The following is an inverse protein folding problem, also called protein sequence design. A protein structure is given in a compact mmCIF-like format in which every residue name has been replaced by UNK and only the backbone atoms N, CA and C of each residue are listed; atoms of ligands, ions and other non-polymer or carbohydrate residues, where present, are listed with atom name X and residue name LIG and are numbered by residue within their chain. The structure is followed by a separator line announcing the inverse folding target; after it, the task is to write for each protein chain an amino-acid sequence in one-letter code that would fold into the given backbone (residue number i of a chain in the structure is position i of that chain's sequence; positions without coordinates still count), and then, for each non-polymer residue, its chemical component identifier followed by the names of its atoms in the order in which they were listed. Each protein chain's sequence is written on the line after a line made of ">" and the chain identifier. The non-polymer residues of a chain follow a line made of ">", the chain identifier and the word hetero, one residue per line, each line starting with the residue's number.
data_IF_803574834045
#
_entry.id   IF_803574834045
#
_cell.length_a   1.000
_cell.length_b   1.000
_cell.length_c   1.000
_cell.angle_alpha   90.00
_cell.angle_beta   90.00
_cell.angle_gamma   90.00
#
_symmetry.space_group_name_H-M   'P 1'
#
loop_
_entity.id
_entity.type
_entity.pdbx_description
1 polymer ?
#
# COMPACT_ATOMS: atom_id res chain seq x y z
N UNK A 1 -33.82 -1.97 -0.42
CA UNK A 1 -32.45 -0.81 0.07
C UNK A 1 -31.03 -0.95 0.25
N UNK A 2 -30.17 -0.88 -1.07
CA UNK A 2 -29.19 -1.39 -1.24
C UNK A 2 -28.04 -2.16 -0.23
N UNK A 3 -28.26 -1.67 1.09
CA UNK A 3 -27.40 -2.27 1.47
C UNK A 3 -28.02 -3.07 3.05
N UNK A 4 -29.31 -3.38 2.89
CA UNK A 4 -29.82 -4.05 3.99
C UNK A 4 -30.28 -5.01 3.46
N UNK A 5 -30.47 -6.24 4.29
CA UNK A 5 -30.43 -7.66 4.57
C UNK A 5 -29.24 -8.37 4.24
N UNK A 6 -27.76 -7.62 4.18
CA UNK A 6 -26.35 -8.68 4.44
C UNK A 6 -26.47 -8.51 5.77
N UNK A 7 -25.55 -9.88 5.98
CA UNK A 7 -25.05 -10.16 6.82
C UNK A 7 -23.83 -10.22 6.88
N UNK A 8 -22.68 -10.70 7.95
CA UNK A 8 -21.43 -10.82 7.93
C UNK A 8 -20.54 -11.71 9.11
N UNK A 9 -19.85 -12.54 8.14
CA UNK A 9 -19.47 -13.91 8.73
C UNK A 9 -18.45 -13.88 8.32
N UNK A 10 -17.61 -14.70 9.61
CA UNK A 10 -16.04 -14.63 9.46
C UNK A 10 -15.75 -16.13 8.91
N UNK A 11 -14.80 -16.72 8.66
CA UNK A 11 -14.45 -18.14 8.13
C UNK A 11 -13.07 -18.83 8.31
N UNK A 12 -12.83 -19.59 8.76
CA UNK A 12 -11.86 -20.27 9.17
C UNK A 12 -11.61 -20.64 7.24
N UNK A 13 -10.22 -19.89 6.94
CA UNK A 13 -9.66 -20.32 5.55
C UNK A 13 -9.61 -22.13 5.34
N UNK A 14 -9.25 -23.19 6.22
CA UNK A 14 -9.17 -24.52 6.59
C UNK A 14 -9.99 -25.32 6.38
N UNK A 15 -11.74 -24.44 6.70
CA UNK A 15 -13.19 -25.40 6.52
C UNK A 15 -12.94 -25.61 5.50
N UNK A 16 -13.48 -27.04 5.38
CA UNK A 16 -13.79 -27.80 4.67
C UNK A 16 -14.51 -27.67 2.74
N UNK A 17 -14.64 -27.49 2.35
CA UNK A 17 -14.92 -26.30 0.77
C UNK A 17 -14.20 -25.29 0.47
N UNK A 18 -13.54 -24.70 1.44
CA UNK A 18 -12.61 -23.94 0.64
C UNK A 18 -11.14 -23.97 -0.12
N UNK A 19 -11.34 -23.65 -1.25
CA UNK A 19 -9.60 -23.88 -2.18
C UNK A 19 -9.06 -22.49 -2.47
N UNK A 20 -7.82 -22.65 -1.70
CA UNK A 20 -6.81 -21.24 -2.07
C UNK A 20 -5.68 -21.43 -2.99
N UNK A 21 -6.04 -20.66 -4.36
CA UNK A 21 -4.97 -21.02 -5.22
C UNK A 21 -4.48 -19.57 -5.59
N UNK A 22 -2.47 -19.83 -4.91
CA UNK A 22 -1.80 -18.53 -5.39
C UNK A 22 -1.93 -17.53 -6.85
N UNK A 23 -2.19 -16.64 -6.76
CA UNK A 23 -1.67 -15.78 -8.22
C UNK A 23 -0.58 -15.29 -8.06
N UNK A 24 0.63 -16.44 -9.29
CA UNK A 24 1.80 -15.31 -9.52
C UNK A 24 1.82 -14.13 -9.98
N UNK A 25 2.63 -13.35 -9.42
CA UNK A 25 2.40 -11.61 -9.55
C UNK A 25 3.70 -11.48 -10.65
N UNK A 26 3.51 -10.55 -11.40
CA UNK A 26 4.95 -10.24 -12.66
C UNK A 26 6.20 -10.01 -11.77
N UNK A 27 6.26 -10.01 -10.34
CA UNK A 27 7.28 -9.93 -9.92
C UNK A 27 8.13 -11.15 -9.13
N UNK A 28 7.29 -12.36 -9.86
CA UNK A 28 7.85 -13.58 -9.59
C UNK A 28 6.74 -14.08 -7.68
N UNK A 29 6.20 -12.94 -6.99
CA UNK A 29 5.66 -13.08 -5.72
C UNK A 29 4.29 -14.17 -6.32
N UNK A 30 3.71 -14.34 -4.98
CA UNK A 30 2.48 -14.72 -4.87
C UNK A 30 1.94 -14.53 -3.53
N UNK A 31 1.64 -13.13 -3.41
CA UNK A 31 1.11 -12.58 -2.14
C UNK A 31 -0.50 -12.51 -2.12
N UNK A 32 -0.86 -12.64 -3.20
CA UNK A 32 -2.38 -12.55 -3.80
C UNK A 32 -2.88 -13.89 -4.06
N UNK A 33 -4.42 -14.53 -3.42
CA UNK A 33 -4.56 -15.62 -3.86
C UNK A 33 -6.34 -15.64 -4.32
N UNK A 34 -6.67 -16.45 -5.54
CA UNK A 34 -8.40 -16.86 -5.38
C UNK A 34 -8.61 -18.06 -4.33
N UNK A 35 -9.82 -17.69 -4.32
CA UNK A 35 -10.29 -18.20 -3.28
C UNK A 35 -11.90 -18.73 -3.50
N UNK A 36 -11.92 -20.18 -3.54
CA UNK A 36 -13.17 -20.59 -4.37
C UNK A 36 -13.58 -21.38 -2.08
N UNK A 37 -15.08 -21.19 -3.01
CA UNK A 37 -16.32 -21.86 -2.04
C UNK A 37 -17.31 -22.94 -2.89
N UNK A 38 -16.59 -24.11 -1.79
CA UNK A 38 -18.13 -25.38 -2.39
C UNK A 38 -18.29 -25.81 -1.51
N UNK A 39 -19.94 -25.46 -1.12
CA UNK A 39 -20.69 -26.07 -0.20
C UNK A 39 -20.36 -25.80 0.74
N UNK A 40 -19.51 -24.85 1.64
CA UNK A 40 -19.02 -23.91 2.59
C UNK A 40 -20.09 -24.10 3.72
N UNK A 41 -20.12 -24.44 4.89
CA UNK A 41 -21.02 -24.18 5.86
C UNK A 41 -20.33 -23.78 6.85
N UNK A 42 -20.80 -22.33 7.46
CA UNK A 42 -20.95 -21.35 8.32
C UNK A 42 -21.36 -21.38 9.35
N UNK A 43 -21.23 -21.84 10.70
CA UNK A 43 -22.01 -21.85 11.68
C UNK A 43 -22.69 -20.44 11.99
N UNK A 44 -23.62 -20.17 12.64
CA UNK A 44 -24.12 -19.18 13.06
C UNK A 44 -23.66 -18.29 14.05
N UNK A 45 -22.74 -18.29 15.04
CA UNK A 45 -21.56 -18.24 15.65
C UNK A 45 -20.81 -17.32 15.35
N UNK A 46 -20.35 -17.69 14.42
CA UNK A 46 -19.29 -17.19 13.06
C UNK A 46 -19.88 -15.66 12.74
N UNK A 47 -21.12 -15.27 12.91
CA UNK A 47 -21.64 -14.04 12.36
C UNK A 47 -21.43 -12.94 13.15
N UNK A 48 -20.90 -12.36 12.52
CA UNK A 48 -20.79 -10.64 13.19
C UNK A 48 -21.96 -9.73 13.84
N UNK A 49 -22.24 -9.10 14.64
CA UNK A 49 -23.15 -7.98 14.42
C UNK A 49 -24.75 -8.85 14.12
N UNK A 50 -25.93 -7.87 13.98
CA UNK A 50 -27.16 -8.50 14.06
C UNK A 50 -27.61 -8.82 12.41
N UNK A 51 -28.46 -10.08 12.27
CA UNK A 51 -28.92 -10.11 10.95
C UNK A 51 -29.46 -8.74 10.20
N UNK A 52 -28.66 -8.73 8.99
CA UNK A 52 -28.74 -7.54 8.26
C UNK A 52 -28.02 -6.63 8.54
N UNK A 53 -27.82 -6.46 9.13
CA UNK A 53 -26.49 -5.45 9.51
C UNK A 53 -24.92 -5.26 9.10
N UNK A 54 -24.46 -6.38 8.08
CA UNK A 54 -23.67 -6.52 7.52
C UNK A 54 -22.73 -5.31 6.99
N UNK A 55 -23.53 -4.63 6.56
CA UNK A 55 -23.05 -3.51 6.13
C UNK A 55 -22.25 -2.43 7.00
N UNK A 56 -22.65 -2.22 7.84
CA UNK A 56 -22.30 -2.05 9.07
C UNK A 56 -21.08 -2.19 9.41
N UNK A 57 -21.07 -3.56 9.95
CA UNK A 57 -19.47 -4.47 9.98
C UNK A 57 -19.06 -4.34 9.16
N UNK A 58 -18.97 -4.34 7.47
CA UNK A 58 -17.69 -4.03 6.48
C UNK A 58 -17.69 -3.12 6.90
N UNK A 59 -17.78 -2.13 6.85
CA UNK A 59 -17.63 -0.40 6.86
C UNK A 59 -16.75 -0.23 8.08
N UNK A 60 -17.00 -0.84 9.53
CA UNK A 60 -15.77 -1.18 10.46
C UNK A 60 -14.42 -1.45 10.08
N UNK A 61 -14.59 -2.49 9.12
CA UNK A 61 -13.32 -3.23 8.93
C UNK A 61 -12.44 -2.54 7.71
N UNK A 62 -12.96 -1.66 6.99
CA UNK A 62 -12.61 -1.06 5.41
C UNK A 62 -12.32 0.09 6.45
N UNK A 63 -12.54 0.94 7.66
CA UNK A 63 -12.26 2.03 7.90
C UNK A 63 -10.86 1.82 8.85
N UNK A 64 -10.73 0.79 9.75
CA UNK A 64 -9.60 0.51 9.97
C UNK A 64 -8.53 0.03 9.51
N UNK A 65 -8.87 -0.60 8.01
CA UNK A 65 -7.53 -1.05 7.10
C UNK A 65 -7.32 0.12 6.24
N UNK A 66 -7.96 1.19 6.02
CA UNK A 66 -7.88 2.67 5.67
C UNK A 66 -6.72 3.13 6.48
N UNK A 67 -7.14 2.95 7.90
CA UNK A 67 -6.29 4.04 9.07
C UNK A 67 -4.48 3.33 8.74
N UNK A 68 -4.30 1.88 8.28
CA UNK A 68 -3.08 1.09 8.51
C UNK A 68 -2.57 1.19 6.86
N UNK A 69 -2.95 1.31 6.12
CA UNK A 69 -2.52 1.20 4.79
C UNK A 69 -1.80 2.91 4.81
N UNK A 70 -2.16 3.87 5.20
CA UNK A 70 -1.86 5.24 5.26
C UNK A 70 -0.63 5.27 6.12
N UNK A 71 0.04 4.42 6.86
CA UNK A 71 1.27 3.72 7.74
C UNK A 71 2.14 3.22 7.14
N UNK A 72 2.23 2.39 6.20
CA UNK A 72 3.01 1.34 5.79
C UNK A 72 4.45 1.94 5.08
N UNK A 73 5.59 1.27 5.55
CA UNK A 73 6.62 2.13 4.98
C UNK A 73 6.37 1.56 3.34
N UNK A 74 6.61 2.05 2.23
CA UNK A 74 6.87 1.62 0.71
C UNK A 74 8.40 1.26 0.40
N UNK A 75 8.57 0.48 0.13
CA UNK A 75 9.73 0.08 -0.46
C UNK A 75 10.38 1.40 -1.18
N UNK A 76 9.65 2.28 -2.35
CA UNK A 76 9.72 3.34 -2.67
C UNK A 76 9.42 4.53 -2.27
N UNK A 77 10.98 5.05 -1.44
CA UNK A 77 10.63 6.57 -0.57
C UNK A 77 11.44 7.06 -1.27
N UNK A 78 11.63 8.72 -0.74
CA UNK A 78 12.67 9.94 -1.06
C UNK A 78 13.40 9.67 -0.84
N UNK A 79 13.86 8.70 0.34
CA UNK A 79 15.44 8.59 0.72
C UNK A 79 16.10 7.23 -0.63
N UNK A 80 15.05 6.55 -0.60
CA UNK A 80 15.62 5.21 -2.12
C UNK A 80 15.92 6.27 -3.28
N UNK A 81 15.18 7.45 -3.67
CA UNK A 81 15.08 8.29 -5.05
C UNK A 81 16.87 8.79 -4.68
N UNK A 82 16.75 10.08 -3.66
CA UNK A 82 18.02 10.69 -3.02
C UNK A 82 19.19 9.23 -3.07
N UNK A 83 19.42 8.47 -2.87
CA UNK A 83 20.64 7.87 -3.12
C UNK A 83 21.08 7.38 -4.61
N UNK A 84 19.65 6.96 -4.75
CA UNK A 84 19.97 6.72 -6.80
C UNK A 84 20.86 8.28 -7.56
N UNK A 85 20.14 9.02 -7.12
CA UNK A 85 20.50 10.27 -7.36
C UNK A 85 21.59 10.87 -7.65
N UNK A 86 22.39 10.29 -5.81
CA UNK A 86 24.01 10.80 -5.46
C UNK A 86 24.31 9.73 -6.35
N UNK A 87 24.05 8.55 -6.72
CA UNK A 87 25.46 7.62 -7.43
C UNK A 87 25.42 7.20 -8.74
N UNK A 88 24.43 7.66 -9.59
CA UNK A 88 23.94 7.69 -10.73
C UNK A 88 24.43 9.02 -11.77
N UNK A 89 25.29 9.10 -12.26
CA UNK A 89 25.97 10.32 -13.16
C UNK A 89 25.34 10.64 -14.09
N UNK A 90 25.22 12.06 -14.36
CA UNK A 90 24.63 13.05 -15.75
C UNK A 90 25.93 13.90 -15.97
N UNK A 91 26.18 13.53 -17.04
CA UNK A 91 27.82 14.18 -17.81
C UNK A 91 28.52 14.88 -16.47
N UNK A 92 29.03 13.48 -16.20
CA UNK A 92 30.01 13.39 -15.75
C UNK A 92 29.94 14.14 -13.84
N UNK A 93 29.02 14.30 -13.49
CA UNK A 93 28.44 14.83 -12.02
C UNK A 93 27.41 13.48 -11.57
N UNK A 94 27.15 13.84 -10.02
CA UNK A 94 25.78 13.09 -9.25
C UNK A 94 24.99 13.81 -9.80
N UNK A 95 23.52 12.54 -10.18
CA UNK A 95 22.30 13.41 -10.87
C UNK A 95 21.70 14.27 -9.62
N UNK A 96 21.66 14.07 -8.67
CA UNK A 96 21.48 15.19 -7.70
C UNK A 96 21.78 16.25 -7.88
N UNK A 97 22.94 17.14 -8.31
CA UNK A 97 23.69 18.12 -8.82
C UNK A 97 22.78 18.68 -9.57
N UNK A 98 21.91 17.98 -10.54
CA UNK A 98 21.32 18.30 -11.55
C UNK A 98 19.78 19.11 -11.14
N UNK A 99 19.80 20.48 -11.61
CA UNK A 99 18.36 21.09 -10.89
C UNK A 99 17.26 20.35 -11.01
N UNK A 100 16.57 19.69 -12.15
CA UNK A 100 15.45 19.10 -12.72
C UNK A 100 15.47 17.85 -11.53
N UNK A 101 16.25 17.07 -11.54
CA UNK A 101 16.39 16.26 -10.61
C UNK A 101 16.29 16.61 -9.08
N UNK A 102 16.79 17.79 -8.66
CA UNK A 102 16.55 18.29 -7.39
C UNK A 102 15.37 18.92 -7.13
N UNK A 103 15.00 19.30 -8.30
CA UNK A 103 13.10 19.67 -8.09
C UNK A 103 11.92 19.05 -7.67
N UNK A 104 12.64 17.69 -8.06
CA UNK A 104 11.57 16.51 -8.32
C UNK A 104 11.96 16.18 -6.90
N UNK A 105 12.57 15.69 -6.46
CA UNK A 105 13.33 15.47 -5.11
C UNK A 105 12.51 15.95 -3.68
N UNK A 106 12.59 17.66 -3.56
CA UNK A 106 12.01 17.95 -3.16
C UNK A 106 10.39 18.23 -3.16
N UNK A 107 9.85 17.94 -4.45
CA UNK A 107 8.30 18.06 -4.18
C UNK A 107 7.77 16.72 -3.48
N UNK A 108 8.68 15.43 -4.06
CA UNK A 108 8.14 14.60 -3.37
C UNK A 108 8.81 14.33 -1.87
N UNK A 109 9.77 15.10 -1.15
CA UNK A 109 9.65 15.02 0.06
C UNK A 109 8.60 16.01 0.94
N UNK A 110 8.22 17.04 0.32
CA UNK A 110 6.93 17.73 0.38
C UNK A 110 5.95 17.26 0.64
N UNK A 111 5.71 16.18 -0.56
CA UNK A 111 4.08 15.47 -0.48
C UNK A 111 4.65 14.14 0.58
N UNK A 112 5.78 13.74 0.82
CA UNK A 112 5.80 12.18 1.96
C UNK A 112 5.76 13.12 3.28
N UNK A 113 6.22 14.34 3.32
CA UNK A 113 6.17 14.96 4.61
C UNK A 113 4.17 15.50 4.81
N UNK A 114 3.69 15.58 4.16
CA UNK A 114 2.56 16.21 4.22
C UNK A 114 1.38 15.14 4.36
N UNK A 115 1.81 13.92 3.77
CA UNK A 115 1.17 12.55 3.82
C UNK A 115 1.69 12.36 5.62
N UNK A 116 2.79 11.92 6.03
CA UNK A 116 3.20 11.76 7.64
C UNK A 116 2.53 12.85 7.91
N UNK A 117 2.10 13.69 7.70
CA UNK A 117 2.09 15.00 9.05
C UNK A 117 0.23 14.46 9.27
N UNK A 118 -0.47 14.25 8.06
CA UNK A 118 -1.77 14.07 7.96
C UNK A 118 -1.83 12.43 8.90
N UNK A 119 -1.07 12.25 9.08
CA UNK A 119 -1.39 10.23 9.12
C UNK A 119 -1.21 10.91 10.59
N UNK A 120 -0.25 11.79 10.91
CA UNK A 120 -0.18 12.06 12.75
C UNK A 120 -1.58 12.51 13.41
N UNK A 121 -2.30 13.56 12.52
CA UNK A 121 -3.40 13.67 12.66
C UNK A 121 -4.66 12.88 12.71
N UNK A 122 -4.33 12.23 12.10
CA UNK A 122 -5.55 11.00 12.12
C UNK A 122 -5.30 9.93 13.29
N UNK A 123 -3.81 9.67 13.55
CA UNK A 123 -3.53 8.81 14.75
C UNK A 123 -3.83 9.68 16.15
N UNK A 124 -3.64 11.08 15.91
CA UNK A 124 -4.19 12.05 17.09
C UNK A 124 -5.72 11.55 17.27
N UNK A 125 -6.52 11.69 16.53
CA UNK A 125 -8.27 11.35 16.67
C UNK A 125 -8.44 10.03 17.14
N UNK A 126 -8.42 9.54 16.37
CA UNK A 126 -8.02 7.89 17.22
C UNK A 126 -7.48 7.68 18.58
N UNK A 127 -6.55 8.48 19.03
CA UNK A 127 -5.95 8.13 20.44
C UNK A 127 -6.84 8.93 21.29
N UNK A 128 -7.88 9.84 21.04
CA UNK A 128 -9.02 10.81 21.38
C UNK A 128 -10.13 10.11 21.51
N UNK A 129 -10.86 8.67 20.93
CA UNK A 129 -11.81 7.91 20.79
C UNK A 129 -12.65 8.78 19.70
N UNK A 130 -12.08 9.17 19.02
CA UNK A 130 -12.79 10.04 17.35
C UNK A 130 -12.72 8.97 16.38
N UNK A 131 -13.66 8.95 15.72
CA UNK A 131 -14.01 8.19 14.39
C UNK A 131 -12.86 9.55 13.29
N UNK A 132 -11.28 8.77 12.54
CA UNK A 132 -10.80 9.59 11.31
C UNK A 132 -11.57 10.05 10.50
N UNK A 133 -11.94 10.72 9.88
CA UNK A 133 -11.99 11.71 8.75
C UNK A 133 -12.26 11.28 7.37
N UNK A 134 -12.57 12.00 6.02
CA UNK A 134 -12.12 11.51 5.12
C UNK A 134 -10.63 11.62 4.37
N UNK A 135 -9.49 12.26 5.01
CA UNK A 135 -8.92 12.24 5.65
C UNK A 135 -7.52 11.39 5.48
N UNK A 136 -8.08 9.96 5.96
CA UNK A 136 -7.46 8.99 5.75
C UNK A 136 -7.43 8.47 4.27
N UNK A 137 -8.10 8.86 3.12
CA UNK A 137 -7.61 8.62 1.62
C UNK A 137 -7.02 9.19 1.01
N UNK A 138 -6.80 10.06 1.63
CA UNK A 138 -5.82 11.40 1.23
C UNK A 138 -4.19 10.36 0.81
N UNK A 139 -3.86 9.58 2.02
CA UNK A 139 -3.19 8.73 1.83
C UNK A 139 -2.93 7.99 0.55
N UNK A 140 -3.88 6.90 0.53
CA UNK A 140 -3.64 6.53 -0.94
C UNK A 140 -4.02 7.32 -2.40
N UNK A 141 -4.82 8.73 -2.01
CA UNK A 141 -4.40 9.47 -3.46
C UNK A 141 -3.80 9.73 -3.98
N UNK A 142 -2.58 10.32 -3.12
CA UNK A 142 -1.43 11.01 -3.30
C UNK A 142 -0.60 10.09 -3.15
N UNK A 143 -0.16 9.33 -2.03
CA UNK A 143 0.77 8.34 -2.14
C UNK A 143 1.54 7.53 -3.32
N UNK A 144 -0.10 6.52 -3.56
CA UNK A 144 0.18 5.43 -4.58
C UNK A 144 0.63 6.19 -5.86
N UNK A 145 -0.20 7.43 -6.85
CA UNK A 145 0.47 8.05 -7.58
C UNK A 145 2.03 8.92 -7.75
N UNK A 146 2.30 9.10 -6.32
CA UNK A 146 3.90 9.62 -6.18
C UNK A 146 5.15 8.72 -6.21
N UNK A 147 4.35 7.63 -5.48
CA UNK A 147 5.42 6.24 -5.87
C UNK A 147 5.60 5.60 -7.18
N UNK A 148 4.82 5.84 -7.75
CA UNK A 148 4.76 5.10 -9.11
C UNK A 148 5.64 6.07 -9.95
N UNK A 149 5.32 7.60 -10.06
CA UNK A 149 6.12 8.42 -10.37
C UNK A 149 7.31 8.42 -10.00
N UNK A 150 7.53 8.02 -8.71
CA UNK A 150 8.99 8.01 -8.33
C UNK A 150 9.61 7.20 -8.84
N UNK A 151 9.75 5.88 -9.07
CA UNK A 151 9.63 4.82 -9.44
C UNK A 151 10.37 4.89 -10.97
N UNK A 152 9.23 5.15 -11.44
CA UNK A 152 9.44 5.33 -13.27
C UNK A 152 10.61 6.30 -13.08
N UNK A 153 11.12 7.73 -12.69
CA UNK A 153 11.82 8.36 -12.67
C UNK A 153 13.21 7.88 -12.07
N UNK A 154 13.45 7.25 -10.97
CA UNK A 154 14.21 6.15 -10.82
C UNK A 154 14.62 5.34 -11.46
N UNK A 155 13.79 4.69 -12.56
CA UNK A 155 14.35 3.35 -13.27
C UNK A 155 14.90 4.44 -14.88
N UNK A 156 14.33 5.43 -14.74
CA UNK A 156 14.80 6.25 -15.77
C UNK A 156 16.35 6.79 -15.74
N UNK A 157 16.51 7.26 -14.52
CA UNK A 157 17.68 7.50 -13.67
C UNK A 157 18.63 6.34 -13.86
N UNK A 158 18.87 5.51 -14.10
CA UNK A 158 19.26 4.38 -14.49
C UNK A 158 19.47 3.84 -15.38
N UNK A 159 18.85 4.21 -16.44
CA UNK A 159 18.91 3.82 -17.97
C UNK A 159 18.65 2.63 -17.94
N UNK A 160 19.77 1.48 -18.71
CA UNK A 160 19.47 0.29 -19.19
C UNK A 160 20.10 -0.73 -17.73
N UNK A 161 21.05 0.21 -17.03
CA UNK A 161 20.78 -0.89 -15.91
C UNK A 161 19.62 -0.83 -14.78
N UNK A 162 18.85 0.06 -15.14
CA UNK A 162 17.28 -0.11 -14.32
C UNK A 162 16.79 -1.20 -14.85
N UNK A 163 17.05 -1.97 -15.92
CA UNK A 163 16.48 -3.34 -16.76
C UNK A 163 16.68 -4.51 -15.67
N UNK A 164 17.71 -4.50 -15.54
CA UNK A 164 18.94 -5.34 -15.11
C UNK A 164 18.37 -5.77 -13.41
N UNK A 165 17.84 -6.91 -13.56
CA UNK A 165 17.40 -7.95 -12.27
C UNK A 165 18.55 -8.31 -12.11
N UNK A 166 19.21 -8.33 -10.58
CA UNK A 166 20.05 -9.16 -10.26
C UNK A 166 19.77 -9.89 -8.79
N UNK A 167 19.61 -10.89 -8.42
CA UNK A 167 19.15 -11.30 -7.07
C UNK A 167 20.69 -10.76 -5.99
N UNK A 168 21.55 -10.44 -5.99
CA UNK A 168 22.84 -9.92 -4.80
C UNK A 168 22.46 -8.69 -4.72
N UNK A 169 22.44 -7.92 -5.52
CA UNK A 169 21.60 -6.51 -5.85
C UNK A 169 20.34 -6.29 -4.75
N UNK A 170 19.41 -7.18 -5.33
CA UNK A 170 18.40 -6.94 -4.44
C UNK A 170 18.40 -7.05 -2.89
N UNK A 171 19.26 -8.13 -2.60
CA UNK A 171 19.68 -8.47 -1.14
C UNK A 171 20.12 -7.32 -0.62
N UNK A 172 21.22 -6.75 -1.65
CA UNK A 172 22.10 -5.21 -0.87
C UNK A 172 20.79 -4.43 -0.69
N UNK A 173 20.23 -3.86 -1.55
CA UNK A 173 18.94 -3.12 -1.09
C UNK A 173 17.80 -3.22 -0.39
N UNK A 174 17.99 -4.49 0.50
CA UNK A 174 17.06 -4.92 0.85
C UNK A 174 15.65 -5.13 0.51
N UNK A 175 15.54 -5.27 -0.69
CA UNK A 175 13.98 -5.58 -1.58
C UNK A 175 13.67 -7.61 -1.12
#
# INVERSE_FOLDING_TARGET
>A
AKHKGLSYFFLDMKSPGVEIKPIRQLTGGANFNEVYFTDVRIPDSQRLGEVGQGWQVALTTLMNERASIGGGSSAVNVDMAYRIANEVMIDDKPAIEDGAVRAKLANWYVQESGLRFTGYRSMTAISRGEIPGPENSIGKLVGAPKNQEMASFCMDLLEMSGAIWDDEMSKEAGI
#
